data_IF_913291901358
#
_entry.id   IF_913291901358
#
_cell.length_a   1.000
_cell.length_b   1.000
_cell.length_c   1.000
_cell.angle_alpha   90.00
_cell.angle_beta   90.00
_cell.angle_gamma   90.00
#
_symmetry.space_group_name_H-M   'P 1'
#
loop_
_entity.id
_entity.type
_entity.pdbx_description
1 polymer ?
#
# COMPACT_ATOMS: atom_id res chain seq x y z
N UNK A 1 17.47 0.37 7.41
CA UNK A 1 16.33 1.16 8.33
C UNK A 1 15.49 2.27 7.22
N UNK A 2 16.71 3.22 6.85
CA UNK A 2 16.41 4.55 5.95
C UNK A 2 15.48 4.01 4.17
N UNK A 3 16.73 2.91 3.93
CA UNK A 3 15.32 2.46 2.57
C UNK A 3 14.14 1.87 2.54
N UNK A 4 13.72 1.07 4.21
CA UNK A 4 12.53 0.70 4.01
C UNK A 4 11.71 2.38 4.38
N UNK A 5 12.23 3.12 5.38
CA UNK A 5 11.14 4.18 5.42
C UNK A 5 11.38 5.45 4.00
N UNK A 6 11.93 4.85 3.18
CA UNK A 6 12.13 5.64 1.88
C UNK A 6 11.10 4.91 0.88
N UNK A 7 10.84 3.62 0.87
CA UNK A 7 9.91 2.87 -0.03
C UNK A 7 8.64 2.91 0.60
N UNK A 8 8.20 3.38 2.16
CA UNK A 8 6.64 3.13 2.49
C UNK A 8 6.59 4.73 2.24
N UNK A 9 7.75 5.24 2.23
CA UNK A 9 7.00 7.45 1.89
C UNK A 9 6.35 7.14 0.32
N UNK A 10 6.69 6.31 -0.64
CA UNK A 10 6.15 6.03 -1.39
C UNK A 10 5.05 4.97 -2.48
N UNK A 11 4.78 4.32 -1.56
CA UNK A 11 4.05 3.21 -1.88
C UNK A 11 2.84 3.17 -1.47
N UNK A 12 1.94 4.55 -1.16
CA UNK A 12 0.63 4.84 -1.09
C UNK A 12 0.41 5.76 -2.32
N UNK A 13 1.38 6.62 -2.98
CA UNK A 13 1.13 7.26 -3.95
C UNK A 13 0.92 5.99 -5.17
N UNK A 14 1.73 4.72 -5.22
CA UNK A 14 1.04 3.92 -6.23
C UNK A 14 -0.09 2.79 -5.85
N UNK A 15 -0.07 2.85 -4.44
CA UNK A 15 -1.47 2.33 -4.22
C UNK A 15 -2.93 3.55 -4.90
N UNK A 16 -2.72 4.36 -4.79
CA UNK A 16 -3.44 5.20 -4.98
C UNK A 16 -3.38 5.77 -6.18
N UNK A 17 -2.63 5.47 -7.40
CA UNK A 17 -2.69 5.48 -8.62
C UNK A 17 -3.51 3.99 -8.90
N UNK A 18 -3.11 3.08 -8.81
CA UNK A 18 -3.50 1.72 -8.71
C UNK A 18 -5.44 2.01 -8.50
N UNK A 19 -5.71 2.37 -7.33
CA UNK A 19 -7.09 2.55 -6.90
C UNK A 19 -7.75 3.62 -8.38
N UNK A 20 -6.97 4.56 -8.39
CA UNK A 20 -7.74 5.68 -9.53
C UNK A 20 -7.99 4.63 -10.92
N UNK A 21 -6.31 4.08 -11.12
CA UNK A 21 -6.31 3.28 -12.26
C UNK A 21 -7.47 1.86 -12.60
N UNK A 22 -7.92 1.55 -11.43
CA UNK A 22 -9.36 0.56 -11.61
C UNK A 22 -10.59 1.77 -12.18
N UNK A 23 -10.39 2.93 -11.43
CA UNK A 23 -11.88 3.89 -11.46
C UNK A 23 -12.50 3.87 -10.74
N UNK A 24 -11.96 3.65 -8.99
CA UNK A 24 -12.30 3.92 -7.94
C UNK A 24 -11.84 5.50 -7.19
N UNK A 25 -12.56 5.69 -6.15
CA UNK A 25 -12.51 7.02 -5.71
C UNK A 25 -11.65 6.79 -4.53
N UNK A 26 -10.73 8.01 -4.57
CA UNK A 26 -9.92 8.16 -3.48
C UNK A 26 -10.11 8.71 -3.06
N UNK A 27 -9.57 9.25 -1.17
CA UNK A 27 -9.23 10.54 -0.25
C UNK A 27 -7.73 9.89 -0.31
N UNK A 28 -7.13 11.19 -1.20
CA UNK A 28 -5.23 11.25 -1.07
C UNK A 28 -4.74 11.29 0.56
N UNK A 29 -4.34 10.61 1.11
CA UNK A 29 -3.30 10.61 2.28
C UNK A 29 -2.62 11.45 2.35
N UNK A 30 -1.96 12.78 1.72
CA UNK A 30 -1.26 14.07 1.72
C UNK A 30 -2.18 14.64 2.18
N UNK A 31 -3.37 14.29 1.80
CA UNK A 31 -5.05 15.54 2.17
C UNK A 31 -5.24 15.36 3.78
N UNK A 32 -5.16 13.62 3.45
CA UNK A 32 -5.56 13.66 5.12
C UNK A 32 -4.96 13.61 5.86
N UNK A 33 -3.25 13.23 6.15
CA UNK A 33 -2.31 13.62 7.00
C UNK A 33 -2.46 15.46 7.23
N UNK A 34 -2.46 16.26 5.96
CA UNK A 34 -2.60 17.31 6.50
C UNK A 34 -4.12 17.88 7.51
N UNK A 35 -5.30 17.18 7.10
CA UNK A 35 -6.47 17.52 8.18
C UNK A 35 -6.37 16.72 9.23
N UNK A 36 -5.92 15.89 9.25
CA UNK A 36 -5.64 15.56 10.47
C UNK A 36 -3.95 15.26 11.08
N UNK A 37 -3.48 16.39 11.04
CA UNK A 37 -1.94 16.61 11.15
C UNK A 37 -2.05 16.77 12.56
N UNK A 38 -2.80 17.26 13.61
CA UNK A 38 -2.81 17.46 14.63
C UNK A 38 -3.00 15.78 15.28
N UNK A 39 -3.86 15.23 15.22
CA UNK A 39 -4.02 13.55 15.91
C UNK A 39 -2.99 12.77 15.58
N UNK A 40 -2.06 12.98 13.98
CA UNK A 40 -1.35 11.97 13.73
C UNK A 40 -0.23 12.09 14.26
N UNK A 41 0.28 13.29 14.81
CA UNK A 41 1.44 13.72 15.33
C UNK A 41 1.51 14.03 17.42
N UNK A 42 0.05 13.70 17.63
CA UNK A 42 0.02 13.29 19.28
C UNK A 42 0.02 11.71 19.68
N UNK A 43 0.54 10.98 18.55
CA UNK A 43 0.18 9.56 18.96
C UNK A 43 0.98 9.05 17.83
N UNK A 44 2.15 9.49 17.41
CA UNK A 44 3.71 9.03 16.59
C UNK A 44 2.97 7.88 15.38
N UNK A 45 1.59 7.43 15.05
CA UNK A 45 1.61 6.59 13.60
C UNK A 45 0.32 6.84 13.66
N UNK A 46 0.23 6.63 11.88
CA UNK A 46 -0.97 6.50 11.24
C UNK A 46 -1.21 4.62 11.69
N UNK A 47 -1.85 3.93 12.37
CA UNK A 47 -1.95 2.89 12.54
C UNK A 47 -3.29 2.24 11.79
N UNK A 48 -3.67 0.86 11.57
CA UNK A 48 -4.96 0.51 10.81
C UNK A 48 -6.12 1.60 11.41
N UNK A 49 -6.13 1.25 12.74
CA UNK A 49 -6.91 1.57 13.42
C UNK A 49 -7.53 2.98 13.21
N UNK A 50 -6.67 3.85 13.11
CA UNK A 50 -6.77 5.34 13.32
C UNK A 50 -7.49 5.54 11.83
N UNK A 51 -6.82 5.08 10.79
CA UNK A 51 -6.68 4.59 9.51
C UNK A 51 -8.54 4.64 9.12
N UNK A 52 -9.29 3.62 9.73
CA UNK A 52 -10.71 3.06 9.55
C UNK A 52 -11.58 4.63 10.54
N UNK A 53 -10.60 4.80 11.14
CA UNK A 53 -11.25 5.93 12.01
C UNK A 53 -11.56 7.21 11.27
N UNK A 54 -10.76 7.56 10.76
CA UNK A 54 -10.22 8.81 9.49
C UNK A 54 -11.16 8.52 8.70
N UNK A 55 -11.16 7.24 7.80
CA UNK A 55 -11.88 7.11 6.44
C UNK A 55 -13.48 7.01 7.21
N UNK A 56 -14.16 7.01 8.36
CA UNK A 56 -15.28 7.11 9.11
C UNK A 56 -15.95 8.15 8.93
N UNK A 57 -14.53 9.25 9.30
CA UNK A 57 -15.04 10.65 9.43
C UNK A 57 -15.16 11.43 8.45
N UNK A 58 -14.49 10.70 7.21
CA UNK A 58 -15.05 11.17 5.82
C UNK A 58 -15.75 10.48 5.21
N UNK A 59 -16.77 9.70 5.62
CA UNK A 59 -17.47 8.88 4.93
C UNK A 59 -17.17 7.66 3.95
N UNK A 60 -15.78 7.34 4.07
CA UNK A 60 -15.22 6.30 3.38
C UNK A 60 -15.72 5.06 2.90
N UNK A 61 -15.92 4.80 2.27
CA UNK A 61 -16.79 2.78 2.69
C UNK A 61 -15.33 1.70 2.58
N UNK A 62 -14.58 1.82 2.57
CA UNK A 62 -13.29 1.19 2.31
C UNK A 62 -11.83 1.47 2.76
N UNK A 63 -11.57 1.18 3.44
CA UNK A 63 -10.05 1.68 4.19
C UNK A 63 -8.49 0.44 3.26
N UNK A 64 -7.91 1.02 2.82
CA UNK A 64 -6.72 -0.10 1.63
C UNK A 64 -5.45 0.48 2.64
N UNK A 65 -5.18 -0.67 3.09
CA UNK A 65 -3.57 -1.01 3.92
C UNK A 65 -2.71 -1.34 3.13
N UNK A 66 -1.43 -0.88 2.86
CA UNK A 66 0.20 -1.85 2.45
C UNK A 66 0.77 -2.10 3.48
N UNK A 67 1.37 -3.12 4.31
CA UNK A 67 2.17 -3.33 4.43
C UNK A 67 3.88 -4.68 3.63
N UNK A 68 4.58 -4.00 3.81
CA UNK A 68 6.03 -4.90 3.63
C UNK A 68 6.32 -6.26 4.54
N UNK A 69 6.28 -7.05 4.03
CA UNK A 69 6.00 -8.31 4.86
C UNK A 69 7.33 -9.14 4.44
N UNK A 70 8.02 -9.01 3.60
CA UNK A 70 9.16 -9.54 3.36
C UNK A 70 9.99 -8.78 2.56
N UNK A 71 10.75 -8.76 2.76
CA UNK A 71 12.09 -8.25 1.61
C UNK A 71 13.29 -9.00 1.82
N UNK A 72 14.19 -8.56 0.96
CA UNK A 72 15.25 -9.16 1.07
C UNK A 72 16.67 -9.20 -0.57
N UNK A 73 17.76 -9.22 -0.24
CA UNK A 73 18.82 -9.49 -1.56
C UNK A 73 19.42 -10.75 -0.72
N UNK A 74 19.92 -11.63 -1.86
CA UNK A 74 20.31 -12.82 -1.07
C UNK A 74 21.32 -13.33 -2.18
N UNK A 75 22.29 -13.16 -3.04
CA UNK A 75 22.84 -14.39 -3.80
C UNK A 75 22.80 -13.72 -5.28
N UNK A 76 22.83 -12.66 -5.51
CA UNK A 76 22.12 -11.76 -6.71
C UNK A 76 20.76 -12.16 -7.12
N UNK A 77 19.54 -12.71 -5.94
CA UNK A 77 18.61 -12.75 -5.79
C UNK A 77 17.68 -11.70 -5.34
N UNK A 78 16.50 -11.11 -5.67
CA UNK A 78 15.68 -10.13 -4.68
C UNK A 78 14.52 -10.48 -4.81
N UNK A 79 14.10 -10.39 -3.46
CA UNK A 79 12.60 -10.55 -3.57
C UNK A 79 11.89 -9.29 -2.04
N UNK A 80 10.82 -8.99 -2.70
CA UNK A 80 9.46 -7.62 -2.08
C UNK A 80 8.37 -8.31 -2.05
N UNK A 81 7.63 -8.52 -0.85
CA UNK A 81 6.22 -9.20 -0.99
C UNK A 81 5.67 -7.93 -0.03
N UNK A 82 4.08 -7.60 -0.51
CA UNK A 82 3.82 -6.70 -0.23
C UNK A 82 2.50 -7.40 0.26
N UNK A 83 1.80 -7.22 1.13
CA UNK A 83 0.33 -7.23 1.61
C UNK A 83 -0.12 -6.23 1.64
N UNK A 84 -1.75 -6.64 0.77
CA UNK A 84 -2.90 -4.91 0.37
C UNK A 84 -3.85 -5.96 1.30
N UNK A 85 -4.53 -4.95 1.99
CA UNK A 85 -5.79 -5.32 2.83
C UNK A 85 -6.55 -4.25 2.55
N UNK A 86 -7.82 -4.47 2.27
CA UNK A 86 -9.42 -3.69 2.45
C UNK A 86 -10.37 -4.16 3.48
N UNK A 87 -10.63 -3.01 4.09
CA UNK A 87 -11.37 -2.87 5.65
C UNK A 87 -12.82 -2.28 5.60
N UNK A 88 -13.91 -3.07 5.46
CA UNK A 88 -14.95 -2.09 5.62
C UNK A 88 -15.38 -1.60 6.69
N UNK A 89 -15.41 -0.10 6.49
CA UNK A 89 -14.98 0.96 7.59
C UNK A 89 -16.07 0.56 8.61
N UNK A 90 -17.57 0.47 8.61
CA UNK A 90 -18.18 0.18 9.26
C UNK A 90 -18.31 -1.08 10.46
N UNK A 91 -18.02 -2.41 9.44
CA UNK A 91 -18.08 -3.37 10.29
C UNK A 91 -16.84 -3.95 10.52
N UNK A 92 -15.55 -2.96 10.32
CA UNK A 92 -14.33 -3.69 10.42
C UNK A 92 -14.18 -4.75 9.34
N UNK A 93 -14.82 -5.82 8.94
CA UNK A 93 -14.46 -6.51 8.65
C UNK A 93 -13.36 -6.70 7.36
N UNK A 94 -12.60 -7.48 6.84
CA UNK A 94 -11.55 -7.50 6.19
C UNK A 94 -12.10 -8.10 4.64
N UNK A 95 -12.53 -6.92 3.48
CA UNK A 95 -13.79 -7.71 2.50
C UNK A 95 -12.39 -8.22 1.79
N UNK A 96 -11.38 -7.69 1.10
CA UNK A 96 -10.51 -8.41 0.51
C UNK A 96 -8.60 -8.05 1.15
N UNK A 97 -7.69 -9.25 0.91
CA UNK A 97 -6.80 -9.41 0.96
C UNK A 97 -6.12 -10.26 -0.03
N UNK A 98 -4.93 -9.71 -0.79
CA UNK A 98 -3.62 -10.27 -1.53
C UNK A 98 -2.50 -9.71 -1.31
N UNK A 99 -1.76 -10.86 -1.25
CA UNK A 99 -0.02 -10.73 -1.20
C UNK A 99 0.33 -10.50 -2.77
N UNK A 100 1.51 -9.46 -2.96
CA UNK A 100 2.15 -9.54 -3.91
C UNK A 100 3.05 -9.70 -3.80
N UNK A 101 3.89 -10.58 -4.71
CA UNK A 101 5.71 -10.66 -4.52
C UNK A 101 6.04 -10.63 -6.00
N UNK A 102 7.25 -9.61 -5.92
CA UNK A 102 7.80 -9.23 -7.36
C UNK A 102 9.37 -9.47 -6.88
N UNK A 103 10.22 -10.69 -7.81
CA UNK A 103 11.33 -11.42 -7.80
C UNK A 103 11.92 -10.87 -8.96
N UNK A 104 13.31 -10.49 -8.60
CA UNK A 104 14.10 -10.70 -9.33
C UNK A 104 15.43 -11.38 -9.22
N UNK A 105 15.58 -12.10 -10.32
CA UNK A 105 17.01 -13.41 -10.28
C UNK A 105 17.82 -13.31 -10.92
N UNK A 106 19.24 -13.50 -10.52
CA UNK A 106 20.24 -13.83 -10.76
C UNK A 106 20.70 -12.11 -11.92
N UNK A 107 20.34 -11.15 -10.80
CA UNK A 107 20.76 -9.73 -11.43
C UNK A 107 21.37 -9.52 -10.35
N UNK A 108 22.35 -8.73 -11.04
CA UNK A 108 23.40 -7.91 -10.17
C UNK A 108 23.42 -7.36 -8.80
N UNK A 109 24.22 -7.44 -7.80
CA UNK A 109 23.96 -7.06 -6.32
C UNK A 109 23.63 -6.25 -5.72
N UNK A 110 22.89 -4.92 -6.62
CA UNK A 110 22.50 -3.68 -6.24
C UNK A 110 20.94 -3.79 -7.32
N UNK A 111 19.53 -4.52 -7.13
CA UNK A 111 18.68 -4.40 -7.60
C UNK A 111 18.24 -3.49 -6.55
N UNK A 112 17.48 -2.20 -7.70
CA UNK A 112 16.19 -1.24 -6.87
C UNK A 112 15.07 -1.86 -6.15
N UNK A 113 14.67 -2.26 -5.33
CA UNK A 113 13.47 -2.52 -4.63
C UNK A 113 12.41 -2.02 -5.53
N UNK A 114 12.33 -0.58 -5.44
CA UNK A 114 11.81 0.20 -6.17
C UNK A 114 10.93 -0.38 -7.28
N UNK A 115 11.71 -1.08 -8.41
CA UNK A 115 10.82 -1.89 -9.33
C UNK A 115 10.11 -2.72 -9.20
N UNK A 116 10.60 -3.36 -8.54
CA UNK A 116 9.75 -4.60 -7.82
C UNK A 116 8.45 -4.43 -7.29
N UNK A 117 8.27 -2.85 -6.28
CA UNK A 117 7.34 -2.47 -6.08
C UNK A 117 6.43 -1.40 -7.19
N UNK A 118 6.81 -1.46 -7.83
CA UNK A 118 6.52 -0.89 -9.15
C UNK A 118 5.63 -1.75 -9.84
N UNK A 119 6.40 -3.08 -10.31
CA UNK A 119 5.58 -4.20 -10.70
C UNK A 119 4.68 -5.07 -10.19
N UNK A 120 4.73 -4.80 -8.80
CA UNK A 120 3.26 -5.24 -7.88
C UNK A 120 2.08 -4.52 -7.76
N UNK A 121 2.58 -3.05 -8.10
CA UNK A 121 1.52 -1.99 -8.13
C UNK A 121 0.78 -2.41 -9.49
N UNK A 122 1.55 -2.81 -10.40
CA UNK A 122 1.13 -2.91 -11.61
C UNK A 122 0.17 -3.95 -11.79
N UNK A 123 0.57 -5.01 -11.09
CA UNK A 123 -0.24 -6.47 -11.36
C UNK A 123 -1.07 -5.98 -10.28
N UNK A 124 -1.35 -5.42 -9.54
CA UNK A 124 -2.56 -5.21 -8.56
C UNK A 124 -3.69 -4.39 -9.27
N UNK A 125 -3.32 -3.38 -10.18
CA UNK A 125 -3.87 -2.73 -10.91
C UNK A 125 -4.80 -3.75 -12.15
N UNK A 126 -3.97 -4.46 -12.63
CA UNK A 126 -4.82 -5.26 -13.63
C UNK A 126 -5.60 -6.03 -13.10
N UNK A 127 -5.44 -6.63 -12.11
CA UNK A 127 -6.56 -7.39 -11.37
C UNK A 127 -7.27 -7.23 -10.78
N UNK A 128 -7.40 -5.83 -9.95
CA UNK A 128 -8.56 -5.02 -10.18
C UNK A 128 -9.74 -4.58 -11.20
N UNK A 129 -9.10 -4.74 -12.31
CA UNK A 129 -9.69 -4.44 -13.27
C UNK A 129 -10.56 -5.45 -14.29
N UNK A 130 -9.43 -6.96 -14.04
CA UNK A 130 -10.06 -8.47 -14.30
C UNK A 130 -11.12 -9.14 -13.48
N UNK A 131 -11.43 -8.19 -12.09
CA UNK A 131 -12.24 -8.32 -11.39
C UNK A 131 -13.54 -8.22 -11.67
N UNK A 132 -14.15 -7.07 -12.60
CA UNK A 132 -14.74 -6.55 -12.79
C UNK A 132 -15.65 -6.76 -14.33
N UNK A 133 -15.14 -7.76 -14.92
CA UNK A 133 -15.57 -8.84 -16.17
C UNK A 133 -16.17 -10.22 -15.55
#
# INVERSE_FOLDING_TARGET
>A
MEQKKFFESRSYEKLELAILGYGGKIQEKYKLEKLFRSEIESENSLNEEKGIQIAKQLNGDVAVFTDITDYGTASGNSVLEVTVKAIEVDSGEVVWKAIYSGKALGLQDNIDLSILESEIFEHLTEKLKNKTE
#
